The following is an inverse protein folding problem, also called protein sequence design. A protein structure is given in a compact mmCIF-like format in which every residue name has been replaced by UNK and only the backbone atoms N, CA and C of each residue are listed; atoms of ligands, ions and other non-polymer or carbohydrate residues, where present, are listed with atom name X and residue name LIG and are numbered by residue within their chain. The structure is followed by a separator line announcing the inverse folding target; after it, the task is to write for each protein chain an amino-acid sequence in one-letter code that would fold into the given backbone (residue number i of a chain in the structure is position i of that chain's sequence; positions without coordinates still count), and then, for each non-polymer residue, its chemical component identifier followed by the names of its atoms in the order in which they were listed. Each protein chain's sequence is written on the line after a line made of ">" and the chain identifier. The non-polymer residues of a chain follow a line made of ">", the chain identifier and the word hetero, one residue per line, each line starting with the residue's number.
data_IF_922887645111
#
_entry.id   IF_922887645111
#
_cell.length_a   1.000
_cell.length_b   1.000
_cell.length_c   1.000
_cell.angle_alpha   90.00
_cell.angle_beta   90.00
_cell.angle_gamma   90.00
#
_symmetry.space_group_name_H-M   'P 1'
#
loop_
_entity.id
_entity.type
_entity.pdbx_description
1 polymer ?
#
# COMPACT_ATOMS: atom_id res chain seq x y z
N UNK A 1 -16.55 4.89 6.49
CA UNK A 1 -16.01 3.70 6.72
C UNK A 1 -14.52 3.44 6.41
N UNK A 2 -14.04 3.20 7.68
CA UNK A 2 -12.81 2.35 7.15
C UNK A 2 -12.84 1.44 7.92
N UNK A 3 -11.75 0.66 7.60
CA UNK A 3 -12.04 -1.09 7.20
C UNK A 3 -11.51 -1.37 8.90
N UNK A 4 -11.37 -0.72 9.88
CA UNK A 4 -10.96 -1.18 10.87
C UNK A 4 -11.85 -1.12 12.10
N UNK A 5 -12.93 0.06 11.20
CA UNK A 5 -14.36 0.39 12.18
C UNK A 5 -15.26 -0.91 11.30
N UNK A 6 -14.81 -1.72 10.42
CA UNK A 6 -16.05 -2.97 9.40
C UNK A 6 -15.24 -3.86 10.77
N UNK A 7 -14.00 -3.90 10.83
CA UNK A 7 -13.67 -5.11 11.55
C UNK A 7 -13.60 -5.53 12.99
N UNK A 8 -14.35 -4.24 13.52
CA UNK A 8 -14.55 -4.38 14.92
C UNK A 8 -16.35 -4.40 15.22
N UNK A 9 -17.03 -4.31 13.85
CA UNK A 9 -18.04 -5.12 14.06
C UNK A 9 -18.19 -6.07 13.67
N UNK A 10 -17.49 -7.20 13.80
CA UNK A 10 -17.31 -8.57 13.01
C UNK A 10 -17.00 -9.18 11.59
N UNK A 11 -17.41 -7.86 10.77
CA UNK A 11 -17.29 -7.97 9.20
C UNK A 11 -15.75 -8.39 8.70
N UNK A 12 -15.92 -9.53 7.69
CA UNK A 12 -14.52 -10.12 7.19
C UNK A 12 -15.08 -9.27 5.87
N UNK A 13 -14.39 -8.55 5.51
CA UNK A 13 -14.45 -7.52 4.47
C UNK A 13 -13.79 -8.47 3.48
N UNK A 14 -13.85 -8.11 1.59
CA UNK A 14 -12.78 -8.82 0.33
C UNK A 14 -11.29 -8.56 0.77
N UNK A 15 -11.27 -7.20 1.64
CA UNK A 15 -9.75 -7.17 1.38
C UNK A 15 -9.59 -8.30 2.99
N UNK A 16 -9.81 -8.42 3.60
CA UNK A 16 -9.40 -9.35 4.36
C UNK A 16 -9.01 -10.53 4.00
N UNK A 17 -10.36 -10.95 3.61
CA UNK A 17 -9.80 -12.30 2.52
C UNK A 17 -8.90 -12.66 1.74
N UNK A 18 -8.72 -11.82 0.77
CA UNK A 18 -7.88 -11.75 -0.22
C UNK A 18 -6.82 -11.78 0.21
N UNK A 19 -6.30 -11.12 1.02
CA UNK A 19 -5.14 -10.54 2.19
C UNK A 19 -4.48 -11.86 3.04
N UNK A 20 -5.63 -12.38 3.54
CA UNK A 20 -5.11 -13.84 4.86
C UNK A 20 -5.54 -14.87 3.90
N UNK A 21 -5.88 -14.77 2.60
CA UNK A 21 -4.99 -15.86 1.57
C UNK A 21 -3.84 -15.91 1.24
N UNK A 22 -3.55 -14.29 0.81
CA UNK A 22 -1.93 -15.05 0.34
C UNK A 22 -1.26 -14.54 1.40
N UNK A 23 -1.41 -14.51 2.57
CA UNK A 23 -0.40 -14.72 3.77
C UNK A 23 -0.74 -15.94 4.53
N UNK A 24 -1.32 -16.95 3.89
CA UNK A 24 -1.34 -18.48 4.30
C UNK A 24 -2.28 -18.16 5.73
N UNK A 25 -2.70 -17.37 6.02
CA UNK A 25 -3.31 -17.03 7.69
C UNK A 25 -4.37 -17.23 7.51
N UNK A 26 -5.80 -17.72 8.72
CA UNK A 26 -7.02 -17.33 8.82
C UNK A 26 -7.84 -15.84 8.48
N UNK A 27 -8.98 -16.08 7.99
CA UNK A 27 -8.91 -14.43 7.85
C UNK A 27 -9.98 -14.00 9.07
N UNK A 28 -10.56 -14.71 10.16
CA UNK A 28 -10.98 -14.20 10.97
C UNK A 28 -9.72 -13.79 11.87
N UNK A 29 -8.78 -14.56 12.13
CA UNK A 29 -7.56 -14.02 13.26
C UNK A 29 -6.90 -12.82 12.15
N UNK A 30 -6.65 -12.44 11.00
CA UNK A 30 -6.76 -10.89 10.61
C UNK A 30 -7.49 -9.79 10.73
N UNK A 31 -8.82 -10.00 10.65
CA UNK A 31 -9.61 -9.26 11.18
C UNK A 31 -9.93 -8.86 13.03
N UNK A 32 -9.77 -9.88 13.49
CA UNK A 32 -9.43 -9.59 14.87
C UNK A 32 -7.96 -8.81 15.06
N UNK A 33 -6.83 -9.10 14.36
CA UNK A 33 -5.54 -8.00 14.68
C UNK A 33 -5.91 -7.06 13.69
N UNK A 34 -6.84 -6.60 12.91
CA UNK A 34 -7.44 -5.11 12.00
C UNK A 34 -7.73 -4.34 13.19
N UNK A 35 -9.01 -5.15 14.22
CA UNK A 35 -9.88 -4.12 14.88
C UNK A 35 -9.17 -4.14 16.05
N UNK A 36 -7.89 -4.92 16.62
CA UNK A 36 -7.56 -4.33 17.60
C UNK A 36 -6.17 -3.05 17.06
N UNK A 37 -6.15 -3.25 16.01
CA UNK A 37 -5.41 -1.67 15.48
C UNK A 37 -3.83 -2.80 15.65
N UNK A 38 -3.60 -3.63 15.57
CA UNK A 38 -2.11 -4.31 14.93
C UNK A 38 -1.81 -5.05 13.58
N UNK A 39 -3.14 -4.55 12.86
CA UNK A 39 -2.20 -4.91 11.30
C UNK A 39 -3.76 -4.23 10.43
N UNK A 40 -2.66 -3.58 9.55
CA UNK A 40 -3.65 -2.29 8.34
C UNK A 40 -3.76 -3.12 7.29
N UNK A 41 -4.81 -2.72 6.40
CA UNK A 41 -4.79 -2.70 4.63
C UNK A 41 -4.94 -1.22 4.08
N UNK A 42 -3.82 -0.97 3.66
CA UNK A 42 -3.95 0.34 3.14
C UNK A 42 -4.50 0.03 1.75
N UNK A 43 -6.14 0.41 1.40
CA UNK A 43 -6.62 1.05 1.10
C UNK A 43 -7.53 2.37 0.67
N UNK A 44 -7.29 3.49 -0.38
CA UNK A 44 -7.83 4.48 0.05
C UNK A 44 -9.48 4.10 -0.87
N UNK A 45 -10.41 4.99 -0.51
CA UNK A 45 -11.87 4.12 -1.32
C UNK A 45 -11.56 5.25 -2.75
N UNK A 46 -10.69 5.99 -2.76
CA UNK A 46 -10.62 6.86 -4.32
C UNK A 46 -9.66 6.36 -4.92
N UNK A 47 -8.71 5.18 -4.91
CA UNK A 47 -7.67 4.51 -5.70
C UNK A 47 -7.90 3.08 -5.67
N UNK A 48 -8.01 2.87 -6.87
CA UNK A 48 -8.09 0.93 -7.41
C UNK A 48 -6.84 0.61 -6.91
N UNK A 49 -6.23 -0.32 -7.05
CA UNK A 49 -4.90 -0.97 -6.47
C UNK A 49 -5.06 -2.00 -7.16
N UNK A 50 -4.25 -2.53 -8.02
CA UNK A 50 -3.52 -3.53 -8.54
C UNK A 50 -3.38 -4.91 -7.76
N UNK A 51 -3.03 -4.82 -6.55
CA UNK A 51 -3.07 -5.84 -5.21
C UNK A 51 -3.16 -5.05 -4.08
N UNK A 52 -3.59 -5.78 -3.18
CA UNK A 52 -3.91 -5.51 -2.09
C UNK A 52 -2.53 -6.00 -1.17
N UNK A 53 -2.21 -5.40 0.24
CA UNK A 53 -1.04 -5.85 0.91
C UNK A 53 -1.31 -5.37 2.24
N UNK A 54 -1.18 -6.58 3.36
CA UNK A 54 -1.52 -6.63 4.90
C UNK A 54 0.01 -6.09 5.49
N UNK A 55 -0.48 -5.32 6.64
CA UNK A 55 0.99 -4.60 7.19
C UNK A 55 0.52 -5.04 8.67
N UNK A 56 1.40 -5.55 9.28
CA UNK A 56 1.02 -5.78 10.58
C UNK A 56 1.52 -7.08 11.14
N UNK A 57 1.12 -7.44 11.96
CA UNK A 57 1.41 -8.39 13.15
C UNK A 57 1.41 -9.63 12.83
N UNK A 58 2.09 -10.56 12.59
CA UNK A 58 1.73 -12.06 12.48
C UNK A 58 1.29 -12.08 11.01
N UNK A 59 1.96 -10.95 10.00
CA UNK A 59 2.02 -11.51 8.57
C UNK A 59 3.91 -11.23 8.16
N UNK A 60 4.18 -11.68 7.08
CA UNK A 60 5.15 -11.66 6.82
C UNK A 60 5.84 -10.05 6.24
N UNK A 61 6.88 -10.17 6.71
CA UNK A 61 7.84 -8.66 7.00
C UNK A 61 7.16 -7.68 5.58
N UNK A 62 7.09 -6.73 6.16
CA UNK A 62 7.12 -5.48 4.36
C UNK A 62 7.98 -4.71 4.34
N UNK A 63 8.07 -4.33 2.95
CA UNK A 63 9.35 -3.30 2.43
C UNK A 63 8.72 -2.46 1.46
N UNK A 64 9.36 -1.40 1.93
CA UNK A 64 9.10 0.32 1.27
C UNK A 64 9.54 0.54 0.80
N UNK A 65 9.73 0.89 -0.61
CA UNK A 65 11.02 1.72 -1.31
C UNK A 65 10.54 3.17 -1.75
N UNK A 66 11.40 3.96 -1.45
CA UNK A 66 11.12 5.69 -1.45
C UNK A 66 11.49 6.40 -3.17
N UNK A 67 10.40 6.75 -3.94
CA UNK A 67 10.84 7.29 -4.72
C UNK A 67 10.53 8.84 -5.04
N UNK A 68 10.98 9.80 -5.52
CA UNK A 68 10.71 11.17 -5.61
C UNK A 68 12.11 11.75 -6.44
N UNK A 69 10.94 12.95 -6.73
CA UNK A 69 12.29 14.26 -7.62
C UNK A 69 12.80 14.75 -6.32
N UNK A 70 13.49 16.12 -6.77
CA UNK A 70 14.63 16.96 -5.98
C UNK A 70 14.81 18.20 -6.34
N UNK A 71 14.47 19.26 -6.09
CA UNK A 71 15.30 20.73 -6.60
C UNK A 71 16.16 20.64 -7.23
N UNK A 72 17.18 19.64 -7.48
CA UNK A 72 18.16 19.76 -8.29
C UNK A 72 17.81 19.02 -9.37
N UNK A 73 16.95 18.07 -9.19
CA UNK A 73 16.81 16.80 -10.35
C UNK A 73 15.54 16.48 -10.37
N UNK A 74 14.58 17.14 -11.54
CA UNK A 74 13.41 16.98 -11.48
C UNK A 74 13.10 15.94 -12.89
N UNK A 75 12.45 14.49 -12.73
CA UNK A 75 12.32 14.00 -13.85
C UNK A 75 10.96 13.02 -13.35
N UNK A 76 9.64 13.08 -13.82
CA UNK A 76 8.29 12.62 -13.44
C UNK A 76 8.72 11.06 -14.12
N UNK A 77 9.14 10.95 -15.34
CA UNK A 77 9.30 9.51 -16.12
C UNK A 77 10.33 8.64 -15.45
N UNK A 78 11.25 9.02 -14.70
CA UNK A 78 12.42 8.29 -14.17
C UNK A 78 11.99 7.72 -12.97
N UNK A 79 11.45 8.57 -12.09
CA UNK A 79 10.01 8.26 -10.52
C UNK A 79 9.10 7.62 -11.32
N UNK A 80 8.88 7.46 -12.08
CA UNK A 80 7.40 6.27 -12.75
C UNK A 80 8.66 4.83 -13.01
N UNK A 81 9.90 5.22 -13.86
CA UNK A 81 10.72 3.72 -13.90
C UNK A 81 11.18 3.17 -12.20
N UNK A 82 11.38 4.28 -11.82
CA UNK A 82 11.84 3.49 -10.20
C UNK A 82 10.75 2.74 -9.54
N UNK A 83 9.58 3.56 -9.36
CA UNK A 83 8.27 3.02 -9.11
C UNK A 83 7.96 1.51 -9.52
N UNK A 84 8.14 1.52 -10.95
CA UNK A 84 8.05 0.16 -11.26
C UNK A 84 9.00 -1.12 -11.11
N UNK A 85 10.29 -0.25 -11.34
CA UNK A 85 11.38 -1.50 -10.65
C UNK A 85 11.60 -1.71 -9.23
N UNK A 86 10.88 -0.82 -8.42
CA UNK A 86 11.06 -1.42 -6.97
C UNK A 86 9.97 -2.14 -6.50
N UNK A 87 8.52 -2.24 -7.75
CA UNK A 87 7.60 -3.33 -7.40
C UNK A 87 8.12 -4.84 -8.10
N UNK A 88 8.89 -4.68 -9.01
CA UNK A 88 9.18 -5.65 -9.83
C UNK A 88 10.81 -6.47 -9.02
N UNK A 89 11.33 -6.00 -8.53
CA UNK A 89 12.33 -6.34 -7.30
C UNK A 89 11.86 -6.88 -5.86
N UNK A 90 10.56 -6.53 -5.70
CA UNK A 90 9.76 -7.41 -4.69
C UNK A 90 9.23 -6.01 -3.35
N UNK A 91 9.64 -4.71 -3.83
CA UNK A 91 8.85 -4.09 -2.71
C UNK A 91 7.21 -4.21 -2.49
N UNK A 92 6.74 -4.05 -1.46
CA UNK A 92 5.85 -4.36 -1.05
C UNK A 92 4.61 -2.69 -1.04
N UNK A 93 5.50 -1.97 -0.84
CA UNK A 93 4.64 -0.30 -1.14
C UNK A 93 5.78 0.47 -1.62
N UNK A 94 5.56 1.32 -2.46
CA UNK A 94 6.30 2.83 -2.52
C UNK A 94 5.38 3.95 -2.27
N UNK A 95 6.52 4.80 -2.19
CA UNK A 95 6.11 6.09 -1.16
C UNK A 95 6.69 7.21 -2.04
N UNK A 96 5.94 8.66 -2.38
CA UNK A 96 6.82 9.89 -3.53
C UNK A 96 7.17 10.42 -2.04
N UNK A 97 8.30 10.73 -1.96
CA UNK A 97 8.64 12.04 -1.16
C UNK A 97 9.54 12.74 -1.82
N UNK A 98 8.83 13.52 -3.79
CA UNK A 98 8.93 14.39 -3.76
C UNK A 98 9.21 15.74 -3.34
N UNK A 99 9.89 16.61 -3.66
CA UNK A 99 10.19 18.08 -3.02
C UNK A 99 10.45 18.87 -4.47
N UNK A 100 10.82 18.64 -5.48
CA UNK A 100 10.58 19.53 -6.86
C UNK A 100 9.64 19.06 -7.80
N UNK A 101 9.48 20.41 -8.98
CA UNK A 101 8.67 20.35 -10.16
C UNK A 101 7.14 19.77 -9.54
N UNK A 102 6.60 19.59 -10.50
CA UNK A 102 5.05 19.74 -10.03
C UNK A 102 4.52 18.39 -9.28
N UNK A 103 4.83 17.97 -8.13
CA UNK A 103 4.19 17.33 -7.23
C UNK A 103 3.32 16.83 -7.40
N UNK A 104 1.95 17.29 -7.76
CA UNK A 104 0.74 16.62 -8.03
C UNK A 104 0.86 15.46 -9.45
N UNK A 105 1.54 16.28 -10.65
CA UNK A 105 1.61 15.71 -11.46
C UNK A 105 2.45 14.19 -11.78
N UNK A 106 3.71 14.32 -10.60
CA UNK A 106 4.57 13.53 -10.51
C UNK A 106 3.85 12.53 -9.87
N UNK A 107 3.14 12.95 -8.13
CA UNK A 107 2.38 11.85 -7.64
C UNK A 107 1.08 10.92 -8.87
N UNK A 108 0.37 11.53 -9.36
CA UNK A 108 -0.48 11.47 -10.43
C UNK A 108 0.57 9.63 -11.02
N UNK A 109 1.27 10.33 -11.91
CA UNK A 109 1.90 9.58 -12.58
C UNK A 109 2.28 8.32 -12.00
N UNK A 110 3.01 8.63 -10.83
CA UNK A 110 3.37 7.13 -10.10
C UNK A 110 2.55 5.99 -9.57
N UNK A 111 1.61 7.10 -9.22
CA UNK A 111 -0.04 6.02 -8.69
C UNK A 111 -0.61 5.25 -9.85
N UNK A 112 -0.56 5.60 -11.08
CA UNK A 112 -0.94 5.20 -12.49
C UNK A 112 -0.23 4.06 -13.32
N UNK A 113 1.01 4.14 -12.46
CA UNK A 113 1.98 3.72 -13.09
C UNK A 113 1.97 1.81 -12.76
#
# INVERSE_FOLDING_TARGET
>A
MTLIERARRGEITEEIKVVAEEEGINPELLRDRIARGEAIIPKNKKRELKRLVGIGKGLRTKINANVGTSSDYTDPEEEVKKAKVAEEAGADTVMDLSTGGDLREIRRRIIQA
#
